data_IF_963010067565
#
_entry.id   IF_963010067565
#
_cell.length_a   1.000
_cell.length_b   1.000
_cell.length_c   1.000
_cell.angle_alpha   90.00
_cell.angle_beta   90.00
_cell.angle_gamma   90.00
#
_symmetry.space_group_name_H-M   'P 1'
#
loop_
_entity.id
_entity.type
_entity.pdbx_description
1 polymer ?
#
# COMPACT_ATOMS: atom_id res chain seq x y z
N UNK A 1 7.98 -6.53 6.61
CA UNK A 1 7.27 -5.86 6.15
C UNK A 1 5.75 -5.86 5.84
N UNK A 2 4.86 -5.19 5.56
CA UNK A 2 3.51 -5.22 5.58
C UNK A 2 3.13 -4.70 4.16
N UNK A 3 1.91 -5.09 3.21
CA UNK A 3 1.50 -4.78 2.34
C UNK A 3 -0.20 -5.05 2.27
N UNK A 4 -0.74 -3.68 1.77
CA UNK A 4 -2.18 -3.45 1.72
C UNK A 4 -2.43 -4.83 0.24
N UNK A 5 -3.65 -5.31 0.51
CA UNK A 5 -4.39 -5.82 -0.63
C UNK A 5 -6.02 -6.17 -0.68
N UNK A 6 -6.89 -5.97 -1.74
CA UNK A 6 -7.91 -6.05 -1.44
C UNK A 6 -8.24 -7.12 -1.00
N UNK A 7 -9.27 -7.25 -0.06
CA UNK A 7 -10.07 -8.48 0.71
C UNK A 7 -10.33 -9.31 -0.24
N UNK A 8 -10.39 -10.74 0.23
CA UNK A 8 -10.47 -11.57 -0.84
C UNK A 8 -9.96 -11.72 -2.59
N UNK A 9 -9.36 -10.47 -2.60
CA UNK A 9 -8.41 -10.54 -3.69
C UNK A 9 -7.13 -10.53 -3.57
N UNK A 10 -5.99 -11.37 -2.71
CA UNK A 10 -4.46 -11.16 -2.45
C UNK A 10 -3.93 -11.62 -3.26
N UNK A 11 -4.28 -12.52 -3.76
CA UNK A 11 -3.58 -12.88 -5.91
C UNK A 11 -3.83 -12.23 -6.86
N UNK A 12 -4.88 -11.26 -6.66
CA UNK A 12 -4.76 -10.08 -7.91
C UNK A 12 -3.78 -8.95 -7.97
N UNK A 13 -2.96 -8.94 -6.95
CA UNK A 13 -1.95 -7.93 -6.80
C UNK A 13 -2.20 -6.92 -5.26
N UNK A 14 -1.22 -6.01 -4.84
CA UNK A 14 -0.93 -5.31 -3.43
C UNK A 14 -1.27 -3.93 -4.57
N UNK A 15 -2.27 -3.41 -3.47
CA UNK A 15 -2.56 -2.03 -3.08
C UNK A 15 -1.26 -0.97 -3.62
N UNK A 16 -1.33 -0.13 -4.08
CA UNK A 16 -0.90 0.78 -4.99
C UNK A 16 -1.23 2.54 -4.72
N UNK A 17 -0.54 3.37 -4.60
CA UNK A 17 -1.05 4.63 -4.60
C UNK A 17 -0.26 5.50 -6.11
N UNK A 18 -1.10 6.11 -6.63
CA UNK A 18 -1.13 6.94 -7.68
C UNK A 18 -0.52 8.19 -7.09
N UNK A 19 0.88 9.00 -7.64
CA UNK A 19 1.74 9.80 -7.45
C UNK A 19 0.98 11.10 -8.65
N UNK A 20 1.18 12.45 -8.12
CA UNK A 20 0.95 13.26 -9.01
C UNK A 20 1.38 13.28 -10.67
N UNK A 21 2.15 12.25 -10.78
CA UNK A 21 2.83 11.66 -12.61
C UNK A 21 1.95 10.96 -12.98
N UNK A 22 1.07 10.18 -12.21
CA UNK A 22 0.35 8.37 -12.75
C UNK A 22 0.77 7.48 -12.26
N UNK A 23 2.25 7.85 -11.80
CA UNK A 23 3.35 6.55 -11.15
C UNK A 23 2.54 5.77 -10.42
N UNK A 24 2.19 4.23 -10.10
CA UNK A 24 1.56 3.94 -9.36
C UNK A 24 2.82 3.29 -8.20
N UNK A 25 2.97 3.90 -6.85
CA UNK A 25 3.62 3.34 -5.99
C UNK A 25 3.13 2.31 -5.04
N UNK A 26 4.27 1.46 -4.98
CA UNK A 26 3.70 0.14 -3.43
C UNK A 26 4.34 1.10 -1.99
N UNK A 27 3.42 1.04 -1.47
CA UNK A 27 3.82 1.52 0.07
C UNK A 27 4.19 0.12 0.66
N UNK A 28 5.36 -0.07 1.37
CA UNK A 28 5.71 -1.04 2.77
C UNK A 28 6.04 -0.67 3.76
N UNK A 29 5.34 -1.09 4.49
CA UNK A 29 5.35 -0.63 5.94
C UNK A 29 6.10 -1.83 6.22
N UNK A 30 6.86 -1.46 7.53
CA UNK A 30 7.86 -1.66 8.32
C UNK A 30 7.02 -2.66 9.58
N UNK A 31 5.96 -1.49 10.15
CA UNK A 31 5.18 -2.10 11.23
C UNK A 31 3.60 -2.46 11.10
N UNK A 32 3.40 -3.49 11.32
CA UNK A 32 2.22 -3.47 11.37
C UNK A 32 0.97 -2.68 11.47
N UNK A 33 1.06 -2.16 13.05
CA UNK A 33 -0.03 -0.98 13.66
C UNK A 33 -0.10 0.26 12.49
N UNK A 34 1.22 0.41 12.04
CA UNK A 34 1.31 1.70 11.00
C UNK A 34 0.10 1.27 9.70
N UNK A 35 0.12 0.08 9.36
CA UNK A 35 -0.44 -0.78 7.86
C UNK A 35 -2.56 -0.60 8.73
N UNK A 36 -2.57 -1.27 9.67
CA UNK A 36 -3.63 -1.16 10.37
C UNK A 36 -4.63 0.11 10.18
N UNK A 37 -3.44 1.24 10.85
CA UNK A 37 -3.87 2.48 11.00
C UNK A 37 -3.89 3.16 9.57
N UNK A 38 -3.32 2.91 8.54
CA UNK A 38 -3.65 3.32 7.34
C UNK A 38 -4.87 2.79 6.74
N UNK A 39 -5.32 1.01 7.01
CA UNK A 39 -6.33 0.89 6.50
C UNK A 39 -7.54 1.31 6.91
N UNK A 40 -7.66 2.09 8.42
CA UNK A 40 -8.90 2.13 8.85
C UNK A 40 -9.26 3.73 8.03
N UNK A 41 -8.08 4.47 7.79
CA UNK A 41 -8.22 5.68 7.21
C UNK A 41 -9.23 5.52 5.70
N UNK A 42 -8.23 4.10 4.56
CA UNK A 42 -8.89 4.34 3.71
C UNK A 42 -10.59 3.46 3.98
N UNK A 43 -10.98 3.29 4.83
CA UNK A 43 -12.28 2.95 5.51
C UNK A 43 -13.14 3.72 5.30
N UNK A 44 -12.25 5.06 5.95
CA UNK A 44 -13.29 6.27 6.06
C UNK A 44 -13.18 6.98 4.50
N UNK A 45 -12.49 6.41 3.98
CA UNK A 45 -12.93 7.05 2.29
C UNK A 45 -13.04 6.51 1.37
N UNK A 46 -14.13 5.44 1.88
CA UNK A 46 -14.81 4.28 0.98
C UNK A 46 -14.11 3.69 0.12
N UNK A 47 -13.07 3.51 0.58
CA UNK A 47 -12.16 2.20 -0.36
C UNK A 47 -12.92 0.47 0.25
N UNK A 48 -12.34 -0.25 -1.02
CA UNK A 48 -12.97 -1.78 -0.87
C UNK A 48 -12.81 -1.98 0.89
N UNK A 49 -12.76 -3.19 1.48
CA UNK A 49 -12.33 -3.72 2.33
C UNK A 49 -11.01 -4.26 2.17
N UNK A 50 -9.71 -3.98 3.09
CA UNK A 50 -8.41 -4.13 2.61
C UNK A 50 -7.92 -5.20 3.46
N UNK A 51 -7.02 -6.02 3.31
CA UNK A 51 -6.03 -7.03 4.53
C UNK A 51 -4.69 -6.47 3.96
N UNK A 52 -4.29 -7.03 5.25
CA UNK A 52 -2.78 -6.40 5.74
C UNK A 52 -1.85 -7.91 5.23
N UNK A 53 -1.28 -8.01 4.53
CA UNK A 53 0.00 -9.64 4.13
C UNK A 53 1.26 -8.81 4.70
N UNK A 54 1.87 -10.05 5.59
CA UNK A 54 3.27 -9.86 5.54
C UNK A 54 3.97 -10.64 4.85
N UNK A 55 4.90 -9.72 4.38
CA UNK A 55 6.02 -9.94 3.08
C UNK A 55 7.47 -9.97 3.66
N UNK A 56 8.15 -10.89 2.82
CA UNK A 56 9.53 -10.91 3.76
C UNK A 56 10.48 -9.74 3.15
N UNK A 57 11.12 -8.61 3.76
CA UNK A 57 11.52 -7.14 3.31
C UNK A 57 12.68 -7.29 2.51
N UNK A 58 13.58 -8.64 2.37
CA UNK A 58 14.64 -8.39 1.39
C UNK A 58 13.96 -9.17 -0.22
N UNK A 59 13.22 -9.91 -0.33
CA UNK A 59 12.44 -10.52 -1.24
C UNK A 59 11.31 -9.51 -1.87
N UNK A 60 10.62 -8.31 -1.18
CA UNK A 60 10.17 -7.58 -1.86
C UNK A 60 10.91 -6.15 -2.13
N UNK A 61 11.83 -5.74 -1.60
CA UNK A 61 12.62 -4.70 -1.94
C UNK A 61 13.09 -5.15 -3.73
N UNK A 62 13.85 -6.35 -3.32
CA UNK A 62 14.93 -6.69 -5.17
C UNK A 62 13.39 -6.63 -5.83
N UNK A 63 12.10 -7.27 -5.47
CA UNK A 63 11.35 -7.70 -6.64
C UNK A 63 10.91 -6.93 -7.22
N UNK A 64 10.55 -5.75 -6.43
CA UNK A 64 10.25 -3.88 -7.00
C UNK A 64 11.68 -3.62 -7.84
N UNK A 65 12.92 -3.78 -7.48
CA UNK A 65 13.99 -3.45 -8.19
C UNK A 65 14.43 -4.35 -9.45
N UNK A 66 13.96 -5.14 -9.40
CA UNK A 66 13.96 -6.15 -10.70
C UNK A 66 13.49 -5.91 -11.36
N UNK A 67 11.96 -5.73 -11.26
CA UNK A 67 11.19 -5.32 -12.25
C UNK A 67 10.59 -3.70 -12.48
N UNK A 68 11.26 -3.27 -11.63
CA UNK A 68 11.12 -1.67 -12.10
C UNK A 68 9.91 -0.73 -11.40
N UNK A 69 9.41 -1.48 -10.23
CA UNK A 69 7.80 -1.35 -9.57
C UNK A 69 8.24 0.17 -8.58
N UNK A 70 8.06 0.75 -8.91
CA UNK A 70 7.70 2.36 -7.74
C UNK A 70 7.48 1.91 -6.18
N UNK A 71 7.85 1.82 -5.50
CA UNK A 71 8.23 1.70 -3.97
C UNK A 71 8.67 2.48 -2.78
N UNK A 72 7.98 2.64 -2.31
CA UNK A 72 8.26 3.75 -0.47
C UNK A 72 8.12 2.59 0.64
N UNK A 73 9.16 2.45 1.61
CA UNK A 73 9.14 2.45 2.83
C UNK A 73 8.86 3.05 3.89
N UNK A 74 7.25 3.12 4.42
CA UNK A 74 6.47 3.54 5.46
C UNK A 74 7.40 2.92 7.15
N UNK A 75 8.78 3.82 8.03
CA UNK A 75 8.86 3.36 9.15
C UNK A 75 8.05 3.69 9.93
N UNK A 76 8.44 3.81 11.29
CA UNK A 76 7.62 4.00 12.24
C UNK A 76 7.43 5.38 12.55
N UNK A 77 8.74 6.03 11.74
CA UNK A 77 8.95 7.58 12.18
C UNK A 77 8.16 8.85 11.30
N UNK A 78 7.34 7.93 10.40
CA UNK A 78 6.58 8.33 9.12
C UNK A 78 5.41 8.77 9.30
N UNK A 79 4.65 9.76 9.32
CA UNK A 79 3.49 9.90 8.88
C UNK A 79 2.91 9.69 7.66
N UNK A 80 1.82 9.19 7.28
CA UNK A 80 1.39 8.73 6.04
C UNK A 80 0.06 8.86 6.26
N UNK A 81 -1.00 9.59 4.86
CA UNK A 81 -2.34 10.24 4.44
C UNK A 81 -2.35 9.44 3.48
N UNK A 82 -3.57 8.98 3.18
CA UNK A 82 -4.21 8.54 1.76
C UNK A 82 -4.11 9.38 1.03
N UNK A 83 -3.84 9.20 -0.31
CA UNK A 83 -4.70 10.22 -1.06
C UNK A 83 -5.83 10.66 -0.97
N UNK A 84 -6.55 11.65 -0.86
CA UNK A 84 -7.96 11.77 -1.16
C UNK A 84 -8.23 11.59 -2.42
N UNK A 85 -9.42 10.54 -2.30
CA UNK A 85 -10.07 10.11 -3.73
C UNK A 85 -11.11 11.21 -3.81
N UNK A 86 -10.71 11.88 -4.91
CA UNK A 86 -11.46 13.16 -5.31
C UNK A 86 -11.97 11.67 -6.67
N UNK A 87 -13.41 11.27 -6.19
CA UNK A 87 -14.42 10.38 -7.13
C UNK A 87 -13.82 10.48 -8.60
N UNK A 88 -13.40 9.24 -9.14
CA UNK A 88 -13.32 8.97 -10.30
C UNK A 88 -13.20 6.97 -10.23
N UNK A 89 -14.46 6.54 -9.64
CA UNK A 89 -13.53 5.16 -9.38
C UNK A 89 -14.26 4.99 -11.39
N UNK A 90 -13.43 4.67 -12.12
CA UNK A 90 -13.60 3.77 -13.85
C UNK A 90 -14.28 3.13 -13.84
#
# INVERSE_FOLDING_TARGET
>A
MFILTIAGKEREGAYSVEDEHGDQILYLFEEEDDAERYVMMLEEQDYPEMNILEVEDKLMVKTCENHGYNYTIITSDDIVIPPVVGHDII
#
